data_IF_055252524482
#
_entry.id   IF_055252524482
#
_cell.length_a   1.000
_cell.length_b   1.000
_cell.length_c   1.000
_cell.angle_alpha   90.00
_cell.angle_beta   90.00
_cell.angle_gamma   90.00
#
_symmetry.space_group_name_H-M   'P 1'
#
loop_
_entity.id
_entity.type
_entity.pdbx_description
1 polymer ?
#
# COMPACT_ATOMS: atom_id res chain seq x y z
N UNK A 1 7.18 -42.19 -61.64
CA UNK A 1 7.22 -43.37 -60.77
C UNK A 1 8.40 -42.42 -60.28
N UNK A 2 8.60 -41.77 -59.08
CA UNK A 2 9.51 -41.34 -58.10
C UNK A 2 10.77 -40.10 -57.90
N UNK A 3 10.74 -39.14 -57.86
CA UNK A 3 11.35 -38.15 -57.68
C UNK A 3 12.36 -38.67 -57.03
N UNK A 4 14.12 -38.56 -57.19
CA UNK A 4 14.46 -37.59 -55.95
C UNK A 4 15.79 -37.00 -56.68
N UNK A 5 16.47 -36.34 -55.33
CA UNK A 5 16.83 -34.66 -55.75
C UNK A 5 18.08 -34.81 -55.67
N UNK A 6 19.07 -34.01 -56.42
CA UNK A 6 19.83 -33.55 -55.93
C UNK A 6 20.73 -32.59 -55.53
N UNK A 7 21.42 -32.93 -54.61
CA UNK A 7 22.79 -32.04 -54.13
C UNK A 7 22.27 -31.00 -52.66
N UNK A 8 22.94 -30.73 -52.01
CA UNK A 8 22.81 -29.87 -51.12
C UNK A 8 23.46 -29.69 -50.08
N UNK A 9 25.24 -29.69 -49.96
CA UNK A 9 26.26 -29.50 -48.88
C UNK A 9 26.43 -29.50 -47.28
N UNK A 10 27.10 -30.33 -47.04
CA UNK A 10 27.70 -30.59 -45.84
C UNK A 10 28.58 -29.24 -45.65
N UNK A 11 28.34 -28.85 -44.33
CA UNK A 11 29.34 -28.05 -43.75
C UNK A 11 29.19 -28.74 -41.91
N UNK A 12 29.85 -29.70 -41.84
CA UNK A 12 30.45 -29.32 -40.09
C UNK A 12 31.49 -27.89 -40.53
N UNK A 13 30.58 -27.30 -38.84
CA UNK A 13 31.32 -26.19 -37.85
C UNK A 13 31.82 -26.93 -36.88
N UNK A 14 32.70 -27.93 -36.75
CA UNK A 14 33.48 -28.31 -35.25
C UNK A 14 34.52 -26.72 -34.89
N UNK A 15 34.38 -26.20 -33.73
CA UNK A 15 35.85 -26.60 -32.75
C UNK A 15 35.08 -26.24 -31.30
N UNK A 16 36.09 -26.81 -30.50
CA UNK A 16 35.68 -26.41 -29.27
C UNK A 16 36.24 -25.15 -28.33
N UNK A 17 36.06 -24.72 -27.67
CA UNK A 17 36.66 -23.96 -26.19
C UNK A 17 36.22 -24.31 -25.42
N UNK A 18 36.85 -24.91 -23.91
CA UNK A 18 36.66 -25.04 -22.36
C UNK A 18 37.74 -23.89 -22.07
N UNK A 19 37.63 -23.24 -21.28
CA UNK A 19 37.80 -22.56 -20.44
C UNK A 19 37.68 -20.71 -20.69
N UNK A 20 37.15 -20.17 -19.39
CA UNK A 20 37.13 -18.57 -18.80
C UNK A 20 37.05 -18.67 -17.98
N UNK A 21 37.51 -18.72 -16.56
CA UNK A 21 37.31 -17.99 -14.87
C UNK A 21 37.97 -16.51 -15.52
N UNK A 22 37.07 -15.36 -15.99
CA UNK A 22 37.41 -14.16 -16.20
C UNK A 22 37.35 -13.30 -15.19
N UNK A 23 38.21 -12.88 -14.50
CA UNK A 23 38.07 -11.70 -13.59
C UNK A 23 37.91 -11.02 -14.15
N UNK A 24 37.02 -9.63 -13.42
CA UNK A 24 37.30 -8.51 -13.68
C UNK A 24 38.06 -7.41 -13.28
N UNK A 25 38.67 -6.73 -14.32
CA UNK A 25 39.95 -5.90 -13.57
C UNK A 25 39.40 -4.56 -13.55
N UNK A 26 40.10 -4.31 -12.02
CA UNK A 26 39.34 -2.92 -11.82
C UNK A 26 39.70 -1.70 -12.63
N UNK A 27 39.03 -0.92 -13.00
CA UNK A 27 38.93 0.76 -13.96
C UNK A 27 38.71 0.33 -15.19
N UNK A 28 37.52 0.08 -15.65
CA UNK A 28 36.68 0.42 -16.87
C UNK A 28 35.55 -0.21 -17.20
N UNK A 29 34.84 1.00 -17.65
CA UNK A 29 33.64 0.94 -17.96
C UNK A 29 32.60 -0.43 -18.96
N UNK A 30 31.92 -0.70 -18.26
CA UNK A 30 30.88 -2.08 -18.93
C UNK A 30 29.99 -1.93 -19.06
N UNK A 31 29.77 -0.41 -19.83
CA UNK A 31 28.24 0.30 -20.83
C UNK A 31 28.40 -0.89 -21.98
N UNK A 32 27.93 -2.21 -22.18
CA UNK A 32 28.02 -2.59 -23.77
C UNK A 32 27.66 -4.06 -23.43
N UNK A 33 27.03 -4.66 -22.04
CA UNK A 33 26.32 -5.74 -21.93
C UNK A 33 24.90 -5.51 -21.80
N UNK A 34 24.36 -5.78 -23.01
CA UNK A 34 23.12 -6.30 -23.20
C UNK A 34 22.85 -7.94 -22.93
N UNK A 35 22.33 -8.05 -21.52
CA UNK A 35 21.82 -9.22 -20.87
C UNK A 35 21.37 -9.78 -22.34
N UNK A 36 21.67 -11.05 -22.99
CA UNK A 36 21.19 -12.01 -23.58
C UNK A 36 19.56 -11.78 -23.75
N UNK A 37 18.61 -12.03 -24.66
CA UNK A 37 17.51 -12.18 -24.24
C UNK A 37 17.42 -13.81 -23.80
N UNK A 38 16.69 -13.86 -22.73
CA UNK A 38 16.70 -15.10 -21.98
C UNK A 38 16.02 -16.13 -23.11
N UNK A 39 16.15 -16.86 -24.11
CA UNK A 39 16.40 -17.34 -25.12
C UNK A 39 17.59 -18.37 -24.75
N UNK A 40 17.43 -19.61 -23.96
CA UNK A 40 18.02 -20.61 -24.25
C UNK A 40 17.52 -21.22 -25.66
N UNK A 41 18.68 -22.29 -26.00
CA UNK A 41 18.64 -22.37 -27.21
C UNK A 41 17.55 -23.84 -26.99
N UNK A 42 16.05 -24.13 -28.01
CA UNK A 42 14.77 -24.71 -28.52
C UNK A 42 15.84 -25.79 -29.11
N UNK A 43 15.89 -26.59 -28.11
CA UNK A 43 16.10 -28.12 -28.62
C UNK A 43 15.09 -28.89 -29.56
N UNK A 44 15.09 -29.14 -30.54
CA UNK A 44 13.93 -29.67 -31.04
C UNK A 44 13.76 -30.66 -30.59
N UNK A 45 11.94 -31.35 -29.90
CA UNK A 45 11.52 -32.18 -29.56
C UNK A 45 11.48 -32.08 -27.92
N UNK A 46 12.30 -31.13 -27.35
CA UNK A 46 12.49 -30.68 -26.12
C UNK A 46 11.69 -29.88 -25.42
N UNK A 47 10.84 -29.81 -24.32
CA UNK A 47 9.67 -29.23 -23.80
C UNK A 47 10.30 -27.74 -23.01
N UNK A 48 10.18 -26.57 -23.13
CA UNK A 48 10.91 -25.34 -22.51
C UNK A 48 9.95 -24.59 -21.68
N UNK A 49 10.43 -23.41 -20.43
CA UNK A 49 10.02 -22.68 -20.03
C UNK A 49 10.83 -21.57 -19.98
N UNK A 50 9.58 -20.17 -20.20
CA UNK A 50 10.19 -19.29 -20.20
C UNK A 50 9.34 -18.10 -19.15
N UNK A 51 9.60 -16.76 -19.24
CA UNK A 51 8.89 -15.99 -18.34
C UNK A 51 8.63 -16.29 -17.17
N UNK A 52 9.34 -17.21 -16.13
CA UNK A 52 9.61 -17.77 -14.64
C UNK A 52 9.54 -16.07 -14.16
N UNK A 53 8.32 -16.09 -13.39
CA UNK A 53 8.31 -14.88 -12.54
C UNK A 53 7.56 -14.95 -10.90
N UNK A 54 8.17 -14.69 -10.02
CA UNK A 54 7.89 -14.51 -8.65
C UNK A 54 6.72 -13.70 -8.83
N UNK A 55 5.59 -13.66 -8.17
CA UNK A 55 4.89 -12.99 -7.61
C UNK A 55 4.27 -12.99 -6.39
N UNK A 56 4.41 -11.49 -5.63
CA UNK A 56 4.06 -11.42 -4.17
C UNK A 56 4.29 -9.72 -3.92
N UNK A 57 3.28 -9.49 -3.02
CA UNK A 57 3.29 -7.76 -2.86
C UNK A 57 4.12 -7.31 -2.24
N UNK A 58 4.60 -8.16 -1.39
CA UNK A 58 5.88 -7.42 -0.49
C UNK A 58 6.83 -8.68 0.23
N UNK A 59 8.11 -8.42 0.27
CA UNK A 59 9.28 -9.19 1.11
C UNK A 59 8.77 -9.09 2.85
N UNK A 60 8.18 -9.76 3.47
CA UNK A 60 8.04 -9.81 4.83
C UNK A 60 7.61 -11.17 5.34
N UNK A 61 7.76 -11.19 6.55
CA UNK A 61 7.41 -12.26 7.28
C UNK A 61 5.68 -12.74 7.03
N UNK A 62 5.34 -13.93 6.87
CA UNK A 62 4.15 -13.87 6.86
C UNK A 62 3.36 -14.31 4.74
N UNK A 63 4.04 -13.05 4.50
CA UNK A 63 4.37 -13.25 2.78
C UNK A 63 3.94 -14.65 1.80
N UNK A 64 2.50 -14.34 1.45
CA UNK A 64 2.26 -15.76 0.27
C UNK A 64 3.22 -15.30 -1.06
N UNK A 65 4.16 -16.06 -1.14
CA UNK A 65 4.90 -15.87 -2.69
C UNK A 65 4.46 -16.57 -3.58
N UNK A 66 4.25 -16.54 -5.33
CA UNK A 66 3.00 -17.41 -5.74
C UNK A 66 4.14 -17.33 -7.55
N UNK A 67 4.00 -18.45 -7.72
CA UNK A 67 4.92 -18.25 -9.35
C UNK A 67 4.12 -18.29 -10.42
N UNK A 68 4.35 -18.07 -11.71
CA UNK A 68 4.01 -18.35 -12.77
C UNK A 68 5.16 -18.28 -14.26
N UNK A 69 4.58 -19.18 -15.09
CA UNK A 69 5.55 -19.35 -16.24
C UNK A 69 5.25 -19.47 -17.87
N UNK A 70 5.92 -19.80 -18.46
CA UNK A 70 5.26 -19.81 -19.81
C UNK A 70 5.59 -21.11 -19.95
N UNK A 71 5.02 -22.57 -20.53
CA UNK A 71 5.29 -23.66 -20.97
C UNK A 71 4.70 -23.67 -22.52
N UNK A 72 6.36 -24.24 -23.04
CA UNK A 72 5.92 -24.90 -25.09
C UNK A 72 6.32 -26.07 -25.10
N UNK A 73 5.73 -27.15 -25.17
CA UNK A 73 6.26 -28.63 -25.17
C UNK A 73 7.41 -29.22 -26.02
N UNK A 74 7.01 -28.04 -27.22
CA UNK A 74 8.15 -28.19 -28.91
C UNK A 74 8.19 -29.65 -29.21
N UNK A 75 7.32 -30.74 -28.80
CA UNK A 75 6.86 -32.25 -29.02
C UNK A 75 5.19 -32.52 -28.88
N UNK A 76 5.01 -33.41 -28.40
CA UNK A 76 4.39 -33.91 -28.11
C UNK A 76 3.24 -34.43 -26.52
N UNK A 77 4.75 -33.69 -25.39
CA UNK A 77 4.02 -34.26 -24.34
C UNK A 77 3.34 -33.03 -23.70
N UNK A 78 2.68 -33.30 -22.50
CA UNK A 78 2.06 -32.47 -21.48
C UNK A 78 2.93 -32.44 -20.39
N UNK A 79 2.62 -30.94 -20.09
CA UNK A 79 3.56 -30.39 -19.23
C UNK A 79 3.49 -30.97 -17.90
N UNK A 80 5.03 -31.21 -17.12
CA UNK A 80 5.23 -32.11 -15.66
C UNK A 80 6.42 -31.28 -15.52
N UNK A 81 6.31 -29.95 -15.92
CA UNK A 81 7.49 -29.28 -15.51
C UNK A 81 7.75 -29.49 -13.62
N UNK A 82 9.14 -28.93 -13.49
CA UNK A 82 9.42 -29.01 -11.59
C UNK A 82 9.65 -27.89 -11.25
N UNK A 83 9.73 -27.72 -10.31
CA UNK A 83 9.68 -26.42 -9.06
C UNK A 83 10.61 -26.71 -7.91
N UNK A 84 11.23 -25.81 -7.82
CA UNK A 84 11.61 -25.61 -5.77
C UNK A 84 11.94 -24.03 -5.26
N UNK A 85 11.79 -23.97 -4.38
CA UNK A 85 11.81 -22.98 -3.48
C UNK A 85 12.57 -22.76 -2.72
N UNK A 86 14.10 -22.14 -3.09
CA UNK A 86 14.87 -22.37 -1.76
C UNK A 86 15.73 -21.06 -1.48
N UNK A 87 16.02 -20.87 0.26
CA UNK A 87 16.59 -19.97 0.60
C UNK A 87 18.19 -20.34 0.33
N UNK A 88 18.85 -19.50 -0.64
CA UNK A 88 20.25 -18.94 -0.68
C UNK A 88 20.78 -18.02 -1.35
N UNK A 89 21.89 -18.00 -1.28
CA UNK A 89 22.74 -16.94 -2.21
C UNK A 89 23.16 -17.34 -3.39
N UNK A 90 22.60 -18.38 -3.47
CA UNK A 90 22.15 -18.73 -5.36
C UNK A 90 21.67 -19.69 -5.80
N UNK A 91 21.08 -19.78 -6.93
CA UNK A 91 19.82 -20.90 -7.57
C UNK A 91 20.32 -22.05 -7.12
N UNK A 92 18.97 -23.04 -6.69
CA UNK A 92 19.13 -23.96 -6.31
C UNK A 92 19.08 -24.79 -7.49
N UNK A 93 19.80 -25.96 -7.33
CA UNK A 93 20.45 -27.33 -8.59
C UNK A 93 18.66 -27.59 -9.13
N UNK A 94 18.57 -28.47 -9.61
CA UNK A 94 17.56 -29.21 -9.95
C UNK A 94 16.63 -29.37 -9.22
N UNK A 95 15.47 -29.04 -9.61
CA UNK A 95 14.11 -28.84 -8.94
C UNK A 95 13.56 -30.64 -8.87
N UNK A 96 12.67 -30.74 -7.91
CA UNK A 96 12.35 -32.07 -7.73
C UNK A 96 10.95 -32.14 -7.12
N UNK A 97 9.79 -30.81 -7.57
CA UNK A 97 8.39 -30.54 -6.75
C UNK A 97 7.79 -31.05 -8.14
N UNK A 98 6.81 -31.39 -8.59
CA UNK A 98 6.00 -31.55 -10.32
C UNK A 98 5.23 -30.09 -9.84
N UNK A 99 5.19 -29.68 -11.01
CA UNK A 99 3.72 -28.37 -10.92
C UNK A 99 2.60 -29.69 -11.48
N UNK A 100 1.83 -28.81 -10.95
CA UNK A 100 0.15 -29.86 -11.65
C UNK A 100 -0.61 -29.12 -12.04
N UNK A 101 -0.65 -27.80 -12.35
CA UNK A 101 -1.40 -26.85 -12.99
C UNK A 101 0.08 -25.91 -13.71
N UNK A 102 -0.51 -26.33 -15.02
CA UNK A 102 0.46 -25.28 -16.36
C UNK A 102 0.45 -23.77 -16.37
N UNK A 103 1.91 -23.65 -16.28
CA UNK A 103 1.91 -22.21 -16.02
C UNK A 103 1.84 -21.30 -14.44
N UNK A 104 1.67 -22.48 -13.75
CA UNK A 104 1.06 -21.86 -11.85
C UNK A 104 2.13 -22.84 -11.37
N UNK A 105 2.78 -21.84 -10.44
CA UNK A 105 3.57 -22.72 -9.47
C UNK A 105 3.15 -22.68 -8.28
N UNK A 106 3.15 -23.56 -7.32
CA UNK A 106 2.71 -23.41 -5.75
C UNK A 106 3.26 -22.34 -5.34
N UNK A 107 2.15 -21.84 -4.07
CA UNK A 107 2.66 -21.03 -3.34
C UNK A 107 3.57 -21.44 -2.10
N UNK A 108 4.43 -20.16 -2.06
CA UNK A 108 5.29 -20.14 -0.87
C UNK A 108 5.57 -19.25 0.80
N UNK A 109 5.03 -19.24 1.81
CA UNK A 109 4.62 -18.44 2.47
C UNK A 109 6.03 -18.26 3.55
N UNK A 110 6.52 -17.10 3.33
CA UNK A 110 7.98 -16.81 3.87
C UNK A 110 7.76 -16.98 5.57
N UNK A 111 8.71 -17.47 6.19
CA UNK A 111 8.32 -17.96 7.56
C UNK A 111 9.22 -16.64 8.01
N UNK A 112 9.96 -16.86 9.39
CA UNK A 112 10.86 -16.03 10.46
C UNK A 112 11.89 -16.75 9.61
N UNK A 113 12.41 -17.94 9.25
CA UNK A 113 14.05 -18.26 8.86
C UNK A 113 14.44 -18.29 7.15
N UNK A 114 13.08 -17.19 7.02
CA UNK A 114 13.63 -16.29 5.55
C UNK A 114 13.87 -15.04 5.54
N UNK A 115 14.09 -15.14 6.82
CA UNK A 115 14.25 -13.31 7.21
C UNK A 115 15.91 -13.62 7.27
N UNK A 116 16.15 -12.34 6.30
CA UNK A 116 17.71 -12.17 6.05
C UNK A 116 18.16 -12.86 4.69
N UNK A 117 17.30 -13.91 4.20
CA UNK A 117 17.84 -14.80 3.11
C UNK A 117 17.05 -14.05 1.99
N UNK A 118 17.67 -14.64 0.45
CA UNK A 118 17.02 -14.63 -1.27
C UNK A 118 16.44 -15.91 -0.93
N UNK A 119 15.13 -15.57 -1.89
CA UNK A 119 14.42 -16.88 -2.08
C UNK A 119 14.46 -16.75 -3.52
N UNK A 120 14.88 -18.18 -3.72
CA UNK A 120 14.96 -18.84 -5.60
C UNK A 120 13.90 -19.36 -5.76
N UNK A 121 13.28 -18.99 -6.82
CA UNK A 121 12.32 -20.02 -7.67
C UNK A 121 12.87 -20.52 -8.78
N UNK A 122 12.95 -21.82 -9.15
CA UNK A 122 13.98 -22.76 -10.24
C UNK A 122 12.50 -23.57 -10.75
N UNK A 123 12.58 -23.47 -12.00
CA UNK A 123 11.64 -23.92 -12.32
C UNK A 123 12.12 -24.62 -13.79
N UNK A 124 12.24 -26.25 -14.20
CA UNK A 124 12.89 -26.86 -15.31
C UNK A 124 11.80 -28.03 -15.65
N UNK A 125 11.84 -27.27 -17.36
CA UNK A 125 10.56 -27.73 -18.28
C UNK A 125 11.07 -29.38 -18.46
N UNK A 126 10.21 -30.10 -18.09
CA UNK A 126 9.90 -31.84 -18.22
C UNK A 126 8.40 -32.06 -18.41
N UNK A 127 8.04 -33.17 -19.49
CA UNK A 127 6.85 -33.11 -19.83
C UNK A 127 6.43 -34.79 -19.28
N UNK A 128 5.55 -35.24 -19.73
CA UNK A 128 4.74 -36.54 -19.13
C UNK A 128 5.59 -37.65 -19.62
N UNK A 129 6.40 -37.69 -20.34
CA UNK A 129 7.53 -38.58 -21.16
C UNK A 129 8.57 -38.46 -20.26
N UNK A 130 8.66 -37.88 -19.61
CA UNK A 130 9.60 -37.77 -18.37
C UNK A 130 11.02 -37.14 -19.41
N UNK A 131 11.10 -36.11 -20.34
CA UNK A 131 11.57 -35.40 -21.22
C UNK A 131 12.01 -34.45 -20.31
N UNK A 132 13.44 -34.29 -20.33
CA UNK A 132 13.82 -32.68 -19.27
C UNK A 132 13.89 -31.66 -20.55
N UNK A 133 14.03 -30.65 -20.48
CA UNK A 133 14.16 -29.32 -21.47
C UNK A 133 14.98 -28.18 -20.58
N UNK A 134 15.08 -27.04 -20.66
CA UNK A 134 15.53 -26.06 -20.05
C UNK A 134 15.53 -25.62 -18.89
N UNK A 135 16.10 -24.92 -17.71
CA UNK A 135 15.70 -24.22 -16.49
C UNK A 135 16.04 -22.79 -16.50
N UNK A 136 15.00 -22.50 -15.56
CA UNK A 136 15.38 -20.99 -15.69
C UNK A 136 14.84 -20.80 -14.01
N UNK A 137 16.04 -20.03 -13.40
CA UNK A 137 15.30 -19.44 -12.12
C UNK A 137 15.41 -17.89 -12.18
N UNK A 138 14.80 -17.73 -11.09
CA UNK A 138 14.71 -16.46 -10.54
C UNK A 138 14.46 -15.89 -9.21
N UNK A 139 14.69 -14.82 -8.65
CA UNK A 139 14.91 -14.46 -7.23
C UNK A 139 14.36 -13.39 -6.74
N UNK A 140 14.47 -12.97 -5.61
CA UNK A 140 13.50 -12.16 -4.39
C UNK A 140 15.05 -11.17 -4.68
N UNK A 141 16.22 -11.47 -4.85
CA UNK A 141 16.55 -10.20 -5.30
C UNK A 141 16.95 -9.12 -6.53
N UNK A 142 17.34 -7.68 -6.20
CA UNK A 142 16.67 -6.90 -6.89
C UNK A 142 18.22 -6.33 -7.64
N UNK A 143 19.07 -6.46 -9.01
CA UNK A 143 19.90 -5.41 -9.65
C UNK A 143 19.61 -4.12 -9.65
N UNK A 144 20.90 -3.13 -9.55
CA UNK A 144 20.80 -1.66 -9.56
C UNK A 144 19.78 -1.17 -10.40
N UNK A 145 18.61 -0.24 -9.55
CA UNK A 145 18.40 0.51 -10.82
C UNK A 145 17.12 0.56 -11.79
N UNK A 146 16.87 -0.36 -11.63
CA UNK A 146 15.70 -0.72 -12.59
C UNK A 146 14.24 -1.23 -11.35
N UNK A 147 13.00 0.12 -11.48
CA UNK A 147 12.39 0.62 -10.38
C UNK A 147 10.84 -0.03 -10.72
N UNK A 148 10.45 -0.92 -10.59
CA UNK A 148 9.40 -2.11 -10.31
C UNK A 148 8.70 -1.91 -9.01
N UNK A 149 9.23 -0.78 -7.98
CA UNK A 149 8.53 -0.86 -6.94
C UNK A 149 7.98 0.88 -6.58
N UNK A 150 7.78 1.38 -7.54
CA UNK A 150 6.45 2.20 -7.85
C UNK A 150 5.19 1.74 -8.30
N UNK A 151 4.16 1.82 -7.22
CA UNK A 151 2.78 0.76 -7.55
C UNK A 151 2.35 1.38 -8.87
N UNK A 152 1.76 0.68 -9.23
CA UNK A 152 0.67 0.66 -10.05
C UNK A 152 0.87 -0.56 -11.52
N UNK A 153 1.73 -0.51 -11.94
CA UNK A 153 2.25 -1.22 -13.08
C UNK A 153 2.87 -2.80 -13.26
N UNK A 154 2.85 -3.29 -11.93
CA UNK A 154 4.15 -4.95 -12.34
C UNK A 154 2.78 -6.04 -11.79
N UNK A 155 1.21 -5.68 -11.70
CA UNK A 155 0.62 -7.02 -11.45
C UNK A 155 1.34 -7.86 -10.24
N UNK A 156 2.03 -7.61 -9.35
CA UNK A 156 2.44 -7.81 -8.22
C UNK A 156 3.87 -9.10 -8.49
N UNK A 157 4.41 -9.14 -10.07
CA UNK A 157 5.57 -9.48 -10.58
C UNK A 157 7.01 -8.85 -9.61
N UNK A 158 7.15 -9.62 -9.11
CA UNK A 158 9.31 -9.59 -8.50
C UNK A 158 10.16 -10.12 -9.38
N UNK A 159 10.59 -9.57 -11.05
CA UNK A 159 11.15 -10.31 -11.97
C UNK A 159 12.52 -9.29 -11.67
N UNK A 160 13.61 -10.09 -11.84
CA UNK A 160 14.72 -9.19 -11.99
C UNK A 160 15.83 -10.13 -12.03
N UNK A 161 16.51 -10.28 -13.11
CA UNK A 161 17.66 -10.48 -13.56
C UNK A 161 18.97 -9.38 -12.49
N UNK A 162 19.44 -10.13 -11.94
CA UNK A 162 20.85 -9.47 -11.43
C UNK A 162 20.97 -9.95 -9.73
N UNK A 163 22.33 -9.89 -9.14
CA UNK A 163 22.62 -9.83 -7.53
C UNK A 163 22.57 -8.34 -6.90
N UNK A 164 21.35 -8.39 -6.14
CA UNK A 164 21.69 -7.08 -5.27
C UNK A 164 20.29 -7.61 -3.93
N UNK A 165 19.86 -8.01 -3.07
CA UNK A 165 19.89 -8.62 -2.26
C UNK A 165 18.51 -7.53 -1.77
N UNK A 166 17.40 -7.68 -1.90
CA UNK A 166 16.08 -6.66 -0.78
C UNK A 166 16.17 -8.28 0.45
N UNK A 167 16.58 -7.87 1.56
CA UNK A 167 16.45 -9.01 2.48
C UNK A 167 15.27 -8.87 3.18
N UNK A 168 15.18 -10.34 3.34
CA UNK A 168 13.73 -10.15 4.17
C UNK A 168 13.73 -9.68 5.37
N UNK A 169 12.88 -8.54 5.83
CA UNK A 169 13.38 -7.74 7.28
C UNK A 169 12.17 -8.16 8.00
N UNK A 170 12.35 -8.39 9.67
CA UNK A 170 11.31 -8.84 10.51
C UNK A 170 11.19 -7.70 11.03
N UNK A 171 9.94 -6.90 11.26
CA UNK A 171 10.10 -6.10 12.62
C UNK A 171 10.34 -6.64 14.13
N UNK A 172 11.15 -5.83 14.65
CA UNK A 172 11.53 -5.70 16.04
C UNK A 172 10.64 -4.69 16.63
N UNK A 173 9.77 -5.30 17.87
CA UNK A 173 8.90 -4.69 18.89
C UNK A 173 9.71 -3.54 19.62
N UNK A 174 11.49 -3.89 19.70
CA UNK A 174 12.17 -3.28 21.07
C UNK A 174 12.59 -2.00 19.71
N UNK A 175 12.98 -1.99 18.64
CA UNK A 175 13.18 -0.77 17.78
C UNK A 175 12.66 -0.14 17.10
N UNK A 176 11.12 -0.68 16.92
CA UNK A 176 10.06 0.14 15.77
C UNK A 176 9.44 1.34 17.28
N UNK A 177 8.84 2.08 16.89
CA UNK A 177 8.38 3.43 17.87
C UNK A 177 6.71 3.41 17.08
N UNK A 178 6.29 4.15 17.87
CA UNK A 178 4.81 4.88 17.38
C UNK A 178 4.96 6.31 18.62
N UNK A 179 4.33 7.05 17.45
CA UNK A 179 4.20 8.85 17.67
C UNK A 179 3.32 9.40 17.56
N UNK A 180 2.45 10.26 18.84
CA UNK A 180 1.71 11.11 17.48
C UNK A 180 2.22 12.58 17.57
N UNK A 181 2.38 12.70 16.20
CA UNK A 181 3.11 14.37 15.51
C UNK A 181 2.27 15.21 15.66
N UNK A 182 0.27 14.90 15.29
CA UNK A 182 -0.33 15.68 16.19
C UNK A 182 -1.36 15.01 16.84
N UNK A 183 -0.95 15.37 18.30
CA UNK A 183 -1.87 14.52 18.95
C UNK A 183 -3.44 15.46 19.46
N UNK A 184 -3.53 16.39 19.13
CA UNK A 184 -4.90 16.96 19.54
C UNK A 184 -5.28 17.55 18.17
N UNK A 185 -6.57 17.83 17.80
CA UNK A 185 -7.23 18.10 16.38
C UNK A 185 -8.62 18.21 17.18
N UNK A 186 -9.27 19.21 15.89
CA UNK A 186 -10.50 19.59 16.55
C UNK A 186 -11.76 18.41 16.41
N UNK A 187 -12.56 18.28 17.10
CA UNK A 187 -13.41 17.49 16.54
C UNK A 187 -14.97 17.65 15.41
N UNK A 188 -13.92 18.53 14.22
CA UNK A 188 -15.56 18.97 13.12
C UNK A 188 -15.69 17.95 12.16
N UNK A 189 -14.88 16.57 12.36
CA UNK A 189 -14.92 15.63 11.78
C UNK A 189 -14.41 15.60 10.12
N UNK A 190 -13.61 16.90 10.11
CA UNK A 190 -12.58 17.37 9.68
C UNK A 190 -11.03 17.44 9.95
N UNK A 191 -10.44 17.95 10.76
CA UNK A 191 -9.34 17.77 10.59
C UNK A 191 -8.49 17.24 11.57
N UNK A 192 -7.74 16.18 11.21
CA UNK A 192 -6.75 15.38 11.33
C UNK A 192 -5.90 15.15 12.58
N UNK A 193 -6.11 14.14 13.44
CA UNK A 193 -4.37 13.87 14.27
C UNK A 193 -4.28 12.85 13.54
N UNK A 194 -2.16 13.29 13.93
CA UNK A 194 -1.50 12.69 12.86
C UNK A 194 -0.65 11.72 13.71
N UNK A 195 -0.50 10.41 13.54
CA UNK A 195 0.33 9.21 14.08
C UNK A 195 1.04 8.83 13.30
N UNK A 196 2.31 8.95 13.48
CA UNK A 196 3.89 8.02 12.80
C UNK A 196 4.64 7.10 13.37
N UNK A 197 4.11 5.66 12.96
CA UNK A 197 5.13 4.60 13.26
C UNK A 197 6.54 4.63 12.55
N UNK A 198 7.10 4.31 13.38
CA UNK A 198 8.79 3.80 12.54
C UNK A 198 8.87 2.43 12.80
N UNK A 199 9.03 1.48 11.58
CA UNK A 199 9.45 -0.09 11.85
C UNK A 199 11.08 -0.14 11.53
N UNK A 200 11.51 -0.80 12.42
CA UNK A 200 12.67 -1.30 12.15
C UNK A 200 13.01 -2.74 13.07
N UNK A 201 14.12 -3.21 12.22
CA UNK A 201 14.32 -4.86 12.28
C UNK A 201 15.08 -4.79 13.93
N UNK A 202 15.88 -5.87 14.22
CA UNK A 202 16.48 -6.30 15.88
C UNK A 202 17.79 -5.63 15.34
N UNK A 203 18.69 -5.39 13.98
CA UNK A 203 19.83 -4.89 13.66
C UNK A 203 19.48 -3.47 14.13
N UNK A 204 18.28 -2.74 13.50
CA UNK A 204 18.15 -1.31 13.42
C UNK A 204 17.83 -1.02 12.30
N UNK A 205 17.95 -1.81 11.32
CA UNK A 205 17.76 -1.38 9.57
C UNK A 205 16.09 -1.49 9.77
N UNK A 206 15.69 0.03 8.31
CA UNK A 206 14.07 -0.18 8.23
C UNK A 206 13.65 -1.32 7.80
N UNK A 207 12.66 -1.57 8.41
CA UNK A 207 11.41 -2.45 7.38
C UNK A 207 10.78 -1.37 6.54
N UNK A 208 11.32 -1.31 5.13
CA UNK A 208 10.80 -0.08 3.99
C UNK A 208 9.79 -1.28 3.09
N UNK A 209 8.78 -0.43 2.56
CA UNK A 209 7.63 -1.01 1.71
C UNK A 209 6.97 -1.81 2.02
N UNK A 210 6.39 -1.87 3.46
CA UNK A 210 5.62 -3.09 4.32
C UNK A 210 4.39 -2.60 4.70
N UNK A 211 3.14 -3.14 4.64
CA UNK A 211 1.98 -2.96 5.25
C UNK A 211 1.37 -2.90 6.58
N UNK A 212 1.43 -1.80 7.15
CA UNK A 212 1.23 -1.22 8.45
C UNK A 212 -0.24 -1.16 8.63
N UNK A 213 -0.33 -2.14 9.63
CA UNK A 213 -2.51 -2.40 10.10
C UNK A 213 -2.52 -1.10 11.29
N UNK A 214 -2.68 0.18 11.06
CA UNK A 214 -3.74 0.66 12.28
C UNK A 214 -4.74 0.44 13.04
N UNK A 215 -4.66 0.70 13.95
CA UNK A 215 -6.02 0.82 14.74
C UNK A 215 -6.19 2.07 15.18
N UNK A 216 -8.09 2.21 15.51
CA UNK A 216 -8.22 3.20 16.67
C UNK A 216 -9.21 2.84 17.46
N UNK A 217 -9.59 3.49 18.75
CA UNK A 217 -10.85 3.10 19.44
C UNK A 217 -11.68 4.51 19.40
N UNK A 218 -12.66 4.36 20.01
CA UNK A 218 -13.69 5.11 20.44
C UNK A 218 -14.62 5.30 18.57
N UNK A 219 -15.28 6.88 18.64
CA UNK A 219 -15.86 7.09 17.52
C UNK A 219 -14.73 7.10 16.70
N UNK A 220 -13.77 7.58 16.51
CA UNK A 220 -13.00 8.29 15.38
C UNK A 220 -12.44 7.17 14.21
N UNK A 221 -12.13 7.66 13.34
CA UNK A 221 -11.88 6.60 12.06
C UNK A 221 -10.66 7.16 11.24
N UNK A 222 -10.32 6.05 11.06
CA UNK A 222 -9.05 5.53 10.50
C UNK A 222 -9.01 6.28 8.49
N UNK A 223 -8.24 7.34 8.22
CA UNK A 223 -8.36 7.56 6.41
C UNK A 223 -7.92 6.61 6.05
N UNK A 224 -6.87 5.55 6.21
CA UNK A 224 -6.94 4.79 5.63
C UNK A 224 -6.28 3.62 6.87
N UNK A 225 -7.04 2.58 6.85
CA UNK A 225 -6.30 1.55 7.38
C UNK A 225 -4.87 0.58 7.63
N UNK A 226 -5.28 0.63 6.29
CA UNK A 226 -3.54 -0.09 6.36
C UNK A 226 -2.69 1.04 5.47
N UNK A 227 -1.25 1.32 5.67
CA UNK A 227 -0.32 2.04 5.44
C UNK A 227 1.35 1.39 4.60
N UNK A 228 1.67 1.34 4.13
CA UNK A 228 2.81 0.73 3.60
C UNK A 228 3.72 1.98 4.28
N UNK A 229 4.62 1.33 4.60
CA UNK A 229 6.15 1.84 5.03
C UNK A 229 6.89 2.33 4.07
N UNK A 230 7.19 3.59 4.30
CA UNK A 230 8.30 4.40 3.55
C UNK A 230 10.09 3.81 3.21
N UNK A 231 11.22 4.08 2.18
CA UNK A 231 12.19 3.59 2.63
C UNK A 231 12.87 4.09 3.72
N UNK A 232 12.74 4.61 4.57
CA UNK A 232 13.08 4.67 5.77
C UNK A 232 12.12 3.96 6.95
N UNK A 233 11.14 3.25 6.30
CA UNK A 233 10.34 2.05 7.43
C UNK A 233 9.41 3.18 8.27
N UNK A 234 8.92 4.35 7.54
CA UNK A 234 7.80 5.70 8.13
C UNK A 234 6.72 5.03 7.83
N UNK A 235 5.51 5.06 8.57
CA UNK A 235 3.90 4.84 7.59
C UNK A 235 3.65 6.24 8.74
N UNK A 236 2.53 6.89 8.14
CA UNK A 236 1.96 7.71 8.57
C UNK A 236 0.56 7.56 8.02
N UNK A 237 -0.60 7.73 10.13
CA UNK A 237 -1.69 7.59 9.75
C UNK A 237 -2.40 9.14 9.90
N UNK A 238 -3.80 9.04 9.69
CA UNK A 238 -4.45 10.39 9.48
C UNK A 238 -5.77 9.66 10.54
N UNK A 239 -6.12 10.34 11.03
CA UNK A 239 -7.26 9.65 12.34
C UNK A 239 -8.18 11.12 12.48
N UNK A 240 -9.55 10.79 12.28
CA UNK A 240 -10.66 12.27 12.01
C UNK A 240 -11.68 11.75 12.91
N UNK A 241 -12.11 12.48 13.82
CA UNK A 241 -13.34 12.15 14.78
C UNK A 241 -14.83 13.87 14.83
N UNK A 242 -15.94 13.61 14.80
CA UNK A 242 -16.81 14.58 15.05
C UNK A 242 -17.14 14.74 16.66
N UNK A 243 -16.71 14.14 17.24
CA UNK A 243 -17.13 13.71 18.86
C UNK A 243 -15.74 14.06 19.82
N UNK A 244 -16.13 15.21 20.73
CA UNK A 244 -15.13 15.24 21.68
C UNK A 244 -14.77 14.17 22.33
N UNK A 245 -13.45 13.68 22.31
CA UNK A 245 -13.29 12.61 22.96
C UNK A 245 -11.26 12.11 23.05
N UNK A 246 -10.77 11.42 23.85
CA UNK A 246 -9.44 10.94 23.27
C UNK A 246 -9.76 9.55 23.16
N UNK A 247 -8.93 9.13 21.92
CA UNK A 247 -8.71 8.07 21.24
C UNK A 247 -7.57 6.99 21.57
N UNK A 248 -7.08 6.19 21.48
CA UNK A 248 -5.69 5.35 21.08
C UNK A 248 -6.05 5.17 19.84
N UNK A 249 -4.56 5.45 19.11
CA UNK A 249 -4.07 4.58 18.10
C UNK A 249 -3.13 3.92 18.45
N UNK A 250 -3.43 2.56 17.47
CA UNK A 250 -2.12 1.49 17.43
C UNK A 250 -1.40 1.51 15.91
N UNK A 251 -0.56 0.56 15.86
CA UNK A 251 -0.24 -0.02 14.35
C UNK A 251 0.81 -1.11 14.99
N UNK A 252 0.83 -2.10 13.86
CA UNK A 252 1.05 -3.45 13.80
C UNK A 252 1.50 -3.18 12.75
N UNK A 253 2.80 -4.37 12.27
CA UNK A 253 3.53 -4.83 11.15
C UNK A 253 3.83 -6.19 11.14
N UNK A 254 3.00 -6.92 10.46
CA UNK A 254 3.58 -8.35 10.08
C UNK A 254 3.05 -9.64 11.56
N UNK A 255 1.99 -8.32 12.28
CA UNK A 255 1.28 -9.03 13.95
C UNK A 255 2.33 -8.55 14.72
N UNK A 256 3.93 -7.60 14.91
CA UNK A 256 4.41 -6.50 15.87
C UNK A 256 3.86 -5.79 16.00
N UNK A 257 3.93 -5.54 17.24
CA UNK A 257 3.62 -3.92 17.82
C UNK A 257 4.52 -2.93 18.01
N UNK A 258 4.36 -1.78 17.97
CA UNK A 258 5.81 -0.81 18.13
C UNK A 258 5.60 -0.75 19.62
N UNK A 259 6.41 -0.34 20.14
CA UNK A 259 7.06 0.69 21.37
C UNK A 259 6.80 2.28 21.33
N UNK A 260 6.11 2.54 22.16
CA UNK A 260 4.31 2.19 22.86
C UNK A 260 3.18 1.03 21.57
N UNK A 261 2.89 0.50 22.38
CA UNK A 261 1.88 -0.21 21.69
C UNK A 261 0.69 0.46 21.27
N UNK A 262 0.08 1.63 21.63
CA UNK A 262 -0.65 2.78 20.97
C UNK A 262 -0.32 4.37 21.76
N UNK A 263 -1.05 5.14 21.02
CA UNK A 263 -0.32 6.96 21.45
C UNK A 263 -2.35 7.07 21.26
N UNK A 264 -2.16 8.16 22.30
CA UNK A 264 -3.34 9.15 22.47
C UNK A 264 -3.35 10.00 21.31
N UNK A 265 -4.84 10.45 20.64
CA UNK A 265 -5.04 11.33 20.20
C UNK A 265 -6.64 12.36 20.37
N UNK A 266 -6.13 13.57 21.17
CA UNK A 266 -7.83 13.69 21.61
C UNK A 266 -8.06 14.79 20.68
N UNK A 267 -9.59 14.44 20.04
CA UNK A 267 -10.38 15.22 19.69
C UNK A 267 -11.44 16.31 20.56
N UNK A 268 -10.99 17.70 20.50
CA UNK A 268 -11.65 18.73 20.75
C UNK A 268 -12.44 20.05 20.14
N UNK A 269 -13.90 20.40 20.90
CA UNK A 269 -14.60 21.22 20.08
C UNK A 269 -13.73 22.31 20.45
N UNK A 270 -13.76 23.25 19.01
CA UNK A 270 -13.17 24.70 19.34
C UNK A 270 -14.33 25.15 19.96
N UNK A 271 -13.78 26.43 21.03
CA UNK A 271 -14.41 27.38 21.86
C UNK A 271 -14.59 28.70 21.44
N UNK A 272 -16.18 29.06 21.27
CA UNK A 272 -15.81 30.35 20.24
C UNK A 272 -16.01 31.09 21.28
N UNK A 273 -15.06 32.16 20.92
CA UNK A 273 -14.61 33.95 21.79
C UNK A 273 -15.94 35.07 21.53
N UNK A 274 -16.92 35.28 22.98
CA UNK A 274 -17.83 35.83 22.66
C UNK A 274 -17.79 37.39 21.68
N UNK A 275 -16.27 37.68 22.27
CA UNK A 275 -15.58 39.02 21.54
C UNK A 275 -15.65 39.06 20.46
N UNK A 276 -15.50 37.67 19.51
CA UNK A 276 -15.03 37.67 18.08
C UNK A 276 -16.45 37.05 17.65
N UNK A 277 -17.02 36.63 18.49
CA UNK A 277 -18.74 35.97 17.81
C UNK A 277 -19.25 37.24 17.81
N UNK A 278 -20.48 37.28 16.94
CA UNK A 278 -22.09 37.96 17.12
C UNK A 278 -22.90 37.03 16.17
N UNK A 279 -24.11 38.14 16.33
CA UNK A 279 -25.81 37.79 15.95
C UNK A 279 -25.95 39.13 14.63
N UNK A 280 -26.75 38.88 14.15
CA UNK A 280 -26.96 39.68 13.19
C UNK A 280 -28.20 39.22 12.31
N UNK A 281 -29.68 40.52 12.17
CA UNK A 281 -30.43 39.95 11.63
C UNK A 281 -30.09 40.64 10.08
N UNK A 282 -30.05 39.32 8.96
CA UNK A 282 -29.89 39.40 7.78
C UNK A 282 -30.50 39.80 7.48
N UNK A 283 -32.08 39.31 7.31
CA UNK A 283 -33.35 39.76 7.18
C UNK A 283 -34.19 40.00 8.02
N UNK A 284 -34.32 41.15 8.61
CA UNK A 284 -35.16 42.07 9.96
C UNK A 284 -36.62 42.50 9.36
N UNK A 285 -36.86 42.20 8.21
CA UNK A 285 -38.93 42.57 8.04
C UNK A 285 -39.03 41.36 7.38
N UNK A 286 -39.67 40.70 7.81
CA UNK A 286 -40.77 39.93 7.05
C UNK A 286 -42.03 39.99 7.63
N UNK A 287 -42.86 39.22 6.41
CA UNK A 287 -44.57 39.40 6.31
C UNK A 287 -44.79 38.88 7.41
N UNK A 288 -46.11 39.27 8.44
CA UNK A 288 -46.72 38.20 9.27
C UNK A 288 -47.34 37.74 8.83
N UNK A 289 -47.27 36.75 7.46
CA UNK A 289 -47.86 35.80 6.73
C UNK A 289 -48.07 34.28 7.54
N UNK A 290 -46.94 34.24 8.16
CA UNK A 290 -47.08 32.80 8.56
C UNK A 290 -46.02 32.00 7.52
N UNK A 291 -45.51 32.80 6.63
CA UNK A 291 -44.86 31.96 5.54
C UNK A 291 -43.18 32.45 5.03
N UNK A 292 -43.48 34.14 5.12
CA UNK A 292 -42.51 34.84 5.01
C UNK A 292 -41.67 34.82 6.36
N UNK A 293 -40.40 34.39 5.84
CA UNK A 293 -39.18 34.31 7.06
C UNK A 293 -37.91 34.97 7.29
N UNK A 294 -37.84 35.82 8.95
CA UNK A 294 -36.70 36.59 8.82
C UNK A 294 -35.57 35.66 8.96
N UNK A 295 -34.11 36.36 8.87
CA UNK A 295 -33.21 35.83 8.84
C UNK A 295 -32.28 36.30 9.43
N UNK A 296 -31.78 35.31 10.64
CA UNK A 296 -31.18 35.88 11.42
C UNK A 296 -29.44 35.20 11.52
N UNK A 297 -28.36 35.59 11.50
CA UNK A 297 -27.22 35.11 10.92
C UNK A 297 -25.98 35.04 12.41
N UNK A 298 -26.29 33.82 13.05
CA UNK A 298 -24.77 34.09 14.13
C UNK A 298 -23.26 33.25 13.25
N UNK A 299 -22.36 34.06 13.75
CA UNK A 299 -20.96 33.81 13.50
C UNK A 299 -20.44 33.76 14.71
N UNK A 300 -19.57 32.34 14.64
CA UNK A 300 -18.65 32.03 15.70
C UNK A 300 -17.48 31.86 15.33
N UNK A 301 -16.76 32.54 16.17
CA UNK A 301 -15.28 32.33 16.04
C UNK A 301 -14.18 31.85 17.06
N UNK A 302 -13.09 31.43 17.32
CA UNK A 302 -12.62 31.11 18.02
C UNK A 302 -11.62 32.44 18.99
N UNK A 303 -10.94 32.43 19.94
CA UNK A 303 -9.70 32.88 20.42
C UNK A 303 -8.70 33.58 19.89
N UNK A 304 -8.27 32.92 18.66
CA UNK A 304 -7.32 32.58 17.69
C UNK A 304 -8.02 33.51 16.34
N UNK A 305 -9.46 33.82 16.28
CA UNK A 305 -10.55 33.70 14.87
C UNK A 305 -10.69 33.06 14.01
N UNK A 306 -10.42 31.48 13.66
CA UNK A 306 -10.82 30.92 13.62
C UNK A 306 -12.43 30.57 13.41
N UNK A 307 -12.68 29.43 12.56
CA UNK A 307 -13.90 29.54 12.50
C UNK A 307 -14.37 28.23 13.60
N UNK A 308 -15.67 28.53 14.26
CA UNK A 308 -15.96 27.08 15.53
C UNK A 308 -16.65 26.25 14.48
N UNK A 309 -16.23 25.42 13.78
CA UNK A 309 -16.82 24.82 12.56
C UNK A 309 -17.80 23.54 13.23
N UNK A 310 -18.84 23.15 12.74
CA UNK A 310 -19.81 21.93 12.92
C UNK A 310 -20.38 22.25 14.45
N UNK A 311 -20.34 23.00 15.52
CA UNK A 311 -20.76 23.36 16.54
C UNK A 311 -22.37 23.40 16.55
N UNK A 312 -23.05 22.81 17.42
CA UNK A 312 -24.25 22.72 17.73
C UNK A 312 -24.75 24.46 18.68
N UNK A 313 -25.58 25.36 17.49
CA UNK A 313 -26.27 26.56 17.90
C UNK A 313 -27.39 26.39 17.89
N UNK A 314 -28.56 26.40 19.45
CA UNK A 314 -29.47 26.48 19.81
C UNK A 314 -29.85 27.90 19.90
N UNK A 315 -31.17 28.32 18.72
CA UNK A 315 -31.84 29.42 18.99
C UNK A 315 -32.85 29.62 19.53
N UNK A 316 -33.29 31.21 20.05
CA UNK A 316 -34.45 31.48 20.81
C UNK A 316 -35.08 32.51 20.08
N UNK A 317 -36.15 32.56 20.51
CA UNK A 317 -37.34 33.50 19.72
C UNK A 317 -38.45 34.09 21.05
N UNK A 318 -38.64 35.23 20.82
CA UNK A 318 -39.53 35.60 21.74
C UNK A 318 -40.79 35.70 21.24
N UNK A 319 -42.27 36.25 22.09
CA UNK A 319 -43.40 36.62 21.56
C UNK A 319 -44.12 34.96 20.67
N UNK A 320 -44.47 34.90 19.63
CA UNK A 320 -45.75 33.95 19.07
C UNK A 320 -44.70 33.57 17.69
N UNK A 321 -43.55 34.30 17.70
CA UNK A 321 -43.17 33.64 16.19
C UNK A 321 -42.75 32.39 16.76
N UNK A 322 -41.65 31.64 15.21
CA UNK A 322 -41.67 30.16 15.06
C UNK A 322 -40.40 29.72 14.49
N UNK A 323 -39.16 29.42 15.00
CA UNK A 323 -38.39 28.29 14.56
C UNK A 323 -38.08 27.81 13.40
N UNK A 324 -38.40 28.37 12.17
CA UNK A 324 -37.91 26.72 11.25
C UNK A 324 -36.99 25.76 11.88
N UNK A 325 -36.06 25.41 12.50
CA UNK A 325 -34.75 24.91 13.46
C UNK A 325 -34.38 25.75 14.43
N UNK A 326 -34.43 24.75 15.36
CA UNK A 326 -34.78 25.09 16.84
C UNK A 326 -32.77 25.30 17.13
N UNK A 327 -32.20 24.06 16.26
CA UNK A 327 -31.00 23.53 16.71
C UNK A 327 -30.06 23.67 15.12
N UNK A 328 -29.33 24.23 14.90
CA UNK A 328 -28.50 23.88 13.47
C UNK A 328 -26.97 24.01 13.94
N UNK A 329 -26.36 23.57 13.38
CA UNK A 329 -24.84 23.52 13.34
C UNK A 329 -24.03 24.51 12.91
N UNK A 330 -23.26 25.10 13.51
CA UNK A 330 -22.23 25.74 12.35
C UNK A 330 -21.54 25.52 11.14
N UNK A 331 -21.17 26.01 9.85
CA UNK A 331 -20.90 25.54 8.70
C UNK A 331 -19.24 25.74 9.31
N UNK A 332 -18.66 25.49 7.85
CA UNK A 332 -17.40 25.46 7.63
C UNK A 332 -16.73 27.21 7.94
N UNK A 333 -17.68 28.00 7.51
CA UNK A 333 -17.08 29.45 8.12
C UNK A 333 -17.72 30.13 9.43
N UNK A 334 -18.30 28.67 10.26
CA UNK A 334 -18.65 28.86 11.94
C UNK A 334 -19.79 29.38 11.67
N UNK A 335 -20.57 29.86 10.66
CA UNK A 335 -21.70 30.22 10.50
C UNK A 335 -22.97 29.83 10.87
N UNK A 336 -23.81 29.90 11.66
CA UNK A 336 -25.49 29.42 12.05
C UNK A 336 -26.60 30.13 11.51
N UNK A 337 -27.56 29.68 10.63
CA UNK A 337 -28.35 30.57 10.27
C UNK A 337 -29.58 30.12 10.47
N UNK A 338 -30.42 30.83 11.39
CA UNK A 338 -32.03 31.01 11.52
C UNK A 338 -32.89 31.12 11.03
N UNK A 339 -33.94 30.99 10.70
CA UNK A 339 -34.87 31.46 9.93
C UNK A 339 -36.05 31.67 10.99
N UNK A 340 -37.02 32.72 10.84
CA UNK A 340 -38.17 32.63 12.13
C UNK A 340 -39.16 33.12 11.36
N UNK A 341 -40.51 32.49 11.27
CA UNK A 341 -41.36 32.68 10.57
C UNK A 341 -42.86 33.32 11.65
N UNK A 342 -43.46 34.38 11.46
CA UNK A 342 -44.84 34.95 12.44
C UNK A 342 -46.10 34.91 11.84
N UNK A 343 -47.08 34.57 12.58
CA UNK A 343 -48.25 35.10 11.84
C UNK A 343 -49.27 36.34 12.13
N UNK A 344 -48.59 37.01 13.27
CA UNK A 344 -48.65 38.29 14.07
C UNK A 344 -47.79 39.41 13.68
N UNK A 345 -48.55 40.29 13.64
CA UNK A 345 -47.79 41.89 13.49
C UNK A 345 -46.91 41.78 15.21
N UNK A 346 -45.89 42.03 15.38
CA UNK A 346 -45.12 41.80 16.55
C UNK A 346 -43.27 42.40 16.19
N UNK A 347 -42.77 42.80 17.34
CA UNK A 347 -40.88 42.65 17.20
C UNK A 347 -40.84 41.36 18.21
N UNK A 348 -39.76 40.81 17.46
CA UNK A 348 -39.50 39.31 18.14
C UNK A 348 -38.22 39.41 18.03
N UNK A 349 -37.82 39.55 19.27
CA UNK A 349 -36.33 38.94 19.40
C UNK A 349 -35.69 37.37 19.23
N UNK A 350 -34.39 37.26 18.53
CA UNK A 350 -33.15 36.50 18.61
C UNK A 350 -32.74 35.98 19.09
N UNK A 351 -32.29 35.13 19.82
CA UNK A 351 -30.98 35.01 20.61
C UNK A 351 -30.35 33.42 20.76
#
# INVERSE_FOLDING_TARGET
KDVNAVAGNLVAVSTAMNGDVSTCPAEGDCSGITNPPSGGVVETGKPSVASVKIIGADLFEGTTLTGSYVYAANGAGIDRSLYQWTRSSAPAGDPSKTIITTGVVPAYVLGSGDVGEVIWLTVKAKDDQSVSGNQVAVSTAMSDGVDCVTGADCNGIINVPGNGGLVISKPSEANSSLEATKGVAQSDGSDAGTVKATFRDAAGAAVANAPVTFTVTGSATLVAKTVNTDASGVAVAQVKDAVDETVTVGATLGGVATTPASVEVSFISALPDAAKSGLEATKDVALSDGTDAGTVTATFLDDAGAAVVNAPVTFTVTGSATLVAKTVNTDASGVAVAQVKDAVDETVTVG
#
